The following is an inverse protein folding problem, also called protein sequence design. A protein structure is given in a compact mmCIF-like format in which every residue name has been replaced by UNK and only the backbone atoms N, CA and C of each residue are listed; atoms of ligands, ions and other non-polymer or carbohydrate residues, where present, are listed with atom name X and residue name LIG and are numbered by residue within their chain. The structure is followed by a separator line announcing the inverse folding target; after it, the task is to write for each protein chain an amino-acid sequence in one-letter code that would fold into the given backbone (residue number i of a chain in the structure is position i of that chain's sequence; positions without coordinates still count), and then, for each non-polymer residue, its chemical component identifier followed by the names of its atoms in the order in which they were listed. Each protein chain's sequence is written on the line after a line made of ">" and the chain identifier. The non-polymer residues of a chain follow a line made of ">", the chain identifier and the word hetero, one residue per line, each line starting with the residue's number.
data_IF_829032964078
#
_entry.id   IF_829032964078
#
_cell.length_a   1.000
_cell.length_b   1.000
_cell.length_c   1.000
_cell.angle_alpha   90.00
_cell.angle_beta   90.00
_cell.angle_gamma   90.00
#
_symmetry.space_group_name_H-M   'P 1'
#
loop_
_entity.id
_entity.type
_entity.pdbx_description
1 polymer ?
#
# COMPACT_ATOMS: atom_id res chain seq x y z
N UNK A 1 18.18 -14.00 -6.14
CA UNK A 1 16.82 -14.39 -5.84
C UNK A 1 16.33 -13.01 -5.24
N UNK A 2 15.41 -12.40 -6.57
CA UNK A 2 14.59 -11.52 -6.72
C UNK A 2 13.09 -11.86 -6.35
N UNK A 3 12.99 -11.88 -4.99
CA UNK A 3 11.34 -11.99 -4.73
C UNK A 3 10.50 -10.99 -4.95
N UNK A 4 10.06 -11.28 -6.10
CA UNK A 4 8.24 -10.28 -6.43
C UNK A 4 7.32 -10.38 -5.14
N UNK A 5 7.79 -9.75 -4.21
CA UNK A 5 6.89 -10.37 -2.35
C UNK A 5 6.03 -8.87 -2.67
N UNK A 6 4.38 -9.47 -2.83
CA UNK A 6 3.91 -8.46 -3.07
C UNK A 6 3.11 -9.09 -1.46
N UNK A 7 3.16 -7.43 -0.35
CA UNK A 7 2.25 -7.86 0.77
C UNK A 7 0.79 -7.30 0.67
N UNK A 8 -0.08 -8.03 1.40
CA UNK A 8 -1.42 -7.71 2.27
C UNK A 8 -1.34 -5.72 2.26
N UNK A 9 -3.07 -5.74 1.99
CA UNK A 9 -3.16 -4.46 3.01
C UNK A 9 -2.34 -4.39 5.06
N UNK A 10 -2.83 -5.76 5.03
CA UNK A 10 -2.23 -5.76 7.05
C UNK A 10 -0.62 -5.43 6.81
N UNK A 11 0.42 -6.05 5.81
CA UNK A 11 1.66 -6.07 6.21
C UNK A 11 2.21 -4.18 5.38
N UNK A 12 1.36 -3.92 4.61
CA UNK A 12 1.79 -2.77 3.84
C UNK A 12 0.99 -1.94 5.53
N UNK A 13 0.00 -1.49 5.80
CA UNK A 13 -0.35 -1.63 7.11
C UNK A 13 0.94 -1.31 8.01
N UNK A 14 1.08 -2.41 8.56
CA UNK A 14 2.28 -2.77 9.46
C UNK A 14 3.46 -1.71 9.18
N UNK A 15 4.03 -1.54 8.12
CA UNK A 15 5.11 -1.03 7.37
C UNK A 15 4.79 0.08 7.28
N UNK A 16 3.61 1.01 6.94
CA UNK A 16 3.23 1.93 6.92
C UNK A 16 2.87 3.02 8.37
N UNK A 17 3.16 1.78 9.77
CA UNK A 17 2.55 2.43 10.50
C UNK A 17 0.92 3.04 10.47
N UNK A 18 0.17 2.29 9.67
CA UNK A 18 -1.35 3.29 9.16
C UNK A 18 -2.47 2.09 9.67
N UNK A 19 -3.48 2.59 9.66
CA UNK A 19 -4.67 1.80 10.08
C UNK A 19 -5.04 1.10 8.17
N UNK A 20 -5.25 -0.78 8.58
CA UNK A 20 -5.04 -1.24 7.29
C UNK A 20 -6.90 -0.83 6.62
N UNK A 21 -7.15 -0.08 6.90
CA UNK A 21 -8.39 0.58 6.65
C UNK A 21 -8.33 2.00 5.55
N UNK A 22 -7.09 2.16 5.60
CA UNK A 22 -6.70 3.76 5.13
C UNK A 22 -5.83 2.82 3.42
N UNK A 23 -5.30 2.06 3.89
CA UNK A 23 -4.67 1.10 2.74
C UNK A 23 -5.23 1.19 1.24
N UNK A 24 -6.47 0.49 1.05
CA UNK A 24 -7.19 0.40 0.00
C UNK A 24 -8.00 2.21 -0.32
N UNK A 25 -7.98 3.10 0.63
CA UNK A 25 -8.02 4.23 0.19
C UNK A 25 -7.11 4.70 -0.64
N UNK A 26 -5.56 4.52 -0.20
CA UNK A 26 -4.39 5.26 -0.90
C UNK A 26 -4.39 4.63 -2.23
N UNK A 27 -4.89 3.12 -2.22
CA UNK A 27 -4.53 2.32 -3.50
C UNK A 27 -5.74 3.06 -4.41
N UNK A 28 -6.91 3.42 -4.22
CA UNK A 28 -7.77 4.40 -4.56
C UNK A 28 -7.53 5.60 -5.61
N UNK A 29 -6.67 6.14 -4.27
CA UNK A 29 -5.56 7.74 -4.60
C UNK A 29 -4.78 7.52 -5.38
N UNK A 30 -4.86 6.30 -6.25
CA UNK A 30 -3.51 6.07 -7.51
C UNK A 30 -2.28 6.03 -6.72
N UNK A 31 -2.19 6.05 -5.81
CA UNK A 31 -0.40 5.80 -4.81
C UNK A 31 0.07 4.71 -4.83
N UNK A 32 -0.39 3.35 -5.15
CA UNK A 32 -0.08 2.47 -5.86
C UNK A 32 -0.23 2.08 -7.37
N UNK A 33 0.11 2.74 -8.13
CA UNK A 33 -0.19 1.86 -9.34
C UNK A 33 0.05 0.17 -9.77
N UNK A 34 1.06 0.18 -9.00
CA UNK A 34 0.96 -1.51 -8.75
C UNK A 34 -0.06 -2.50 -8.79
N UNK A 35 -0.46 -1.25 -7.40
CA UNK A 35 -1.76 -2.63 -6.68
C UNK A 35 -2.41 -2.89 -7.20
N UNK A 36 -3.12 -4.36 -7.20
CA UNK A 36 -3.87 -5.55 -8.06
C UNK A 36 -4.75 -5.53 -6.96
N UNK A 37 -5.74 -6.17 -7.14
CA UNK A 37 -6.99 -7.07 -6.39
C UNK A 37 -6.40 -8.22 -7.18
N UNK A 38 -7.04 -9.22 -6.27
CA UNK A 38 -6.24 -11.35 -6.90
C UNK A 38 -7.99 -11.18 -7.74
N UNK A 39 -9.35 -10.85 -7.29
CA UNK A 39 -10.14 -10.74 -7.61
C UNK A 39 -10.79 -9.44 -8.05
N UNK A 40 -11.41 -9.19 -8.95
CA UNK A 40 -12.17 -7.60 -9.10
C UNK A 40 -13.62 -7.70 -9.03
N UNK A 41 -13.78 -8.86 -8.90
CA UNK A 41 -15.46 -9.08 -8.92
C UNK A 41 -16.07 -9.47 -7.41
N UNK A 42 -15.11 -10.02 -6.76
CA UNK A 42 -15.36 -9.91 -5.29
C UNK A 42 -15.34 -8.53 -4.63
N UNK A 43 -16.04 -7.95 -3.69
CA UNK A 43 -16.09 -6.52 -2.56
C UNK A 43 -14.80 -6.72 -1.32
N UNK A 44 -14.51 -8.40 -1.21
CA UNK A 44 -13.60 -8.54 -0.21
C UNK A 44 -12.06 -9.50 -0.52
N UNK A 45 -11.83 -8.70 -1.48
CA UNK A 45 -10.61 -9.26 -2.71
C UNK A 45 -9.45 -8.84 -2.03
N UNK A 46 -8.17 -10.06 -1.60
CA UNK A 46 -7.34 -9.71 -0.85
C UNK A 46 -6.83 -8.39 -1.64
N UNK A 47 -6.03 -7.44 -1.41
CA UNK A 47 -5.38 -6.61 -1.95
C UNK A 47 -3.99 -6.76 -2.33
N UNK A 48 -2.85 -6.77 -3.54
CA UNK A 48 -1.95 -7.56 -3.04
C UNK A 48 -1.05 -6.11 -3.62
N UNK A 49 0.22 -5.45 -2.76
CA UNK A 49 0.37 -4.25 -3.14
C UNK A 49 2.31 -5.27 -3.06
N UNK A 50 3.13 -4.28 -4.21
CA UNK A 50 4.70 -5.01 -4.36
C UNK A 50 5.41 -3.93 -3.38
N UNK A 51 6.16 -4.19 -2.60
CA UNK A 51 6.96 -3.76 -1.59
C UNK A 51 7.76 -2.78 -2.32
N UNK A 52 7.73 -2.45 -3.39
CA UNK A 52 8.38 -1.55 -4.25
C UNK A 52 7.82 -0.37 -3.84
N UNK A 53 6.46 -0.57 -4.11
CA UNK A 53 5.55 0.81 -4.21
C UNK A 53 5.18 1.38 -2.83
N UNK A 54 5.23 0.02 -1.68
CA UNK A 54 4.88 0.59 -0.42
C UNK A 54 6.51 1.49 0.43
N UNK A 55 7.84 0.57 -0.21
CA UNK A 55 8.90 2.00 0.02
C UNK A 55 8.64 2.94 -0.40
N UNK A 56 8.60 3.16 -2.12
CA UNK A 56 8.52 4.34 -2.70
C UNK A 56 7.22 5.37 -2.30
N UNK A 57 6.13 4.78 -1.56
CA UNK A 57 5.41 5.84 -0.42
C UNK A 57 6.09 5.84 0.28
N UNK A 58 6.61 5.21 1.66
CA UNK A 58 7.02 5.42 2.83
C UNK A 58 8.60 6.83 2.33
N UNK A 59 8.72 6.68 1.58
CA UNK A 59 10.02 7.37 1.05
C UNK A 59 9.30 8.92 0.98
N UNK A 60 8.45 8.76 -0.28
CA UNK A 60 6.92 10.12 -0.53
C UNK A 60 6.43 10.66 0.96
N UNK A 61 6.06 9.98 1.70
CA UNK A 61 5.96 10.44 3.31
C UNK A 61 6.70 11.20 4.14
N UNK A 62 8.26 10.34 3.81
CA UNK A 62 9.42 10.95 4.48
C UNK A 62 9.80 12.60 4.10
N UNK A 63 9.58 12.44 2.84
CA UNK A 63 9.90 13.61 1.70
C UNK A 63 8.72 14.59 1.94
N UNK A 64 7.69 14.02 2.55
CA UNK A 64 6.71 15.45 2.45
C UNK A 64 6.26 15.42 3.86
N UNK A 65 7.12 16.34 4.91
CA UNK A 65 6.71 16.66 6.06
C UNK A 65 5.52 17.26 5.88
N UNK A 66 4.39 16.68 6.11
CA UNK A 66 2.97 17.43 7.04
C UNK A 66 3.69 17.20 8.55
N UNK A 67 4.44 18.02 9.06
CA UNK A 67 3.51 18.68 9.84
C UNK A 67 2.27 18.58 10.33
N UNK A 68 2.79 18.04 11.60
CA UNK A 68 1.84 18.09 12.72
C UNK A 68 1.17 19.74 12.96
N UNK A 69 -0.33 19.66 13.45
CA UNK A 69 -1.09 20.17 14.20
C UNK A 69 -2.63 19.59 14.25
#
# INVERSE_FOLDING_TARGET
>A
MTENETLNTKEVAALLGCHPATVPDLVKRGHFPNARKFDPTRKNSPLRIPLQDVLAYQEKQLISPKTEM
#
